data_IF_365720407214
#
_entry.id   IF_365720407214
#
_cell.length_a   1.000
_cell.length_b   1.000
_cell.length_c   1.000
_cell.angle_alpha   90.00
_cell.angle_beta   90.00
_cell.angle_gamma   90.00
#
_symmetry.space_group_name_H-M   'P 1'
#
loop_
_entity.id
_entity.type
_entity.pdbx_description
1 polymer ?
#
# COMPACT_ATOMS: atom_id res chain seq x y z
N UNK A 1 -5.94 13.32 39.28
CA UNK A 1 -6.40 13.20 37.91
C UNK A 1 -7.68 13.69 37.73
N UNK A 2 -8.40 13.80 38.74
CA UNK A 2 -10.01 14.08 38.40
C UNK A 2 -10.17 15.73 38.12
N UNK A 3 -9.12 16.31 38.34
CA UNK A 3 -8.80 18.29 38.18
C UNK A 3 -8.42 18.04 36.42
N UNK A 4 -7.89 16.79 36.09
CA UNK A 4 -7.38 17.11 34.88
C UNK A 4 -8.58 16.49 34.29
N UNK A 5 -9.28 15.52 34.10
CA UNK A 5 -10.28 14.97 33.68
C UNK A 5 -11.42 15.94 33.53
N UNK A 6 -11.85 16.61 34.66
CA UNK A 6 -12.41 17.65 34.17
C UNK A 6 -12.66 18.98 33.50
N UNK A 7 -10.66 19.54 33.62
CA UNK A 7 -10.65 20.52 32.73
C UNK A 7 -10.95 19.73 31.23
N UNK A 8 -10.19 18.46 30.92
CA UNK A 8 -10.24 17.93 29.59
C UNK A 8 -11.93 18.11 28.80
N UNK A 9 -12.83 17.41 29.89
CA UNK A 9 -14.18 17.18 29.39
C UNK A 9 -14.67 18.50 29.51
N UNK A 10 -14.51 19.98 30.08
CA UNK A 10 -15.20 21.48 29.90
C UNK A 10 -14.38 21.59 28.34
N UNK A 11 -13.09 21.51 28.39
CA UNK A 11 -12.90 22.12 26.86
C UNK A 11 -13.16 21.34 26.01
N UNK A 12 -13.50 19.76 26.00
CA UNK A 12 -14.04 19.21 24.30
C UNK A 12 -15.40 19.30 24.72
N UNK A 13 -16.15 20.41 25.62
CA UNK A 13 -17.80 20.50 25.55
C UNK A 13 -18.58 19.21 25.64
N UNK A 14 -18.17 18.03 26.13
CA UNK A 14 -18.95 17.34 26.60
C UNK A 14 -18.27 16.11 27.45
N UNK A 15 -18.93 15.13 28.19
CA UNK A 15 -18.03 14.02 28.85
C UNK A 15 -17.44 13.27 28.15
N UNK A 16 -16.19 12.41 28.33
CA UNK A 16 -15.83 11.44 27.31
C UNK A 16 -15.54 10.21 28.50
N UNK A 17 -16.49 9.16 27.71
CA UNK A 17 -16.22 7.81 28.05
C UNK A 17 -15.26 7.22 28.67
N UNK A 18 -14.85 6.96 29.58
CA UNK A 18 -13.60 6.08 30.02
C UNK A 18 -12.09 6.58 29.98
N UNK A 19 -12.70 8.02 29.58
CA UNK A 19 -11.36 8.59 29.87
C UNK A 19 -10.75 8.56 31.38
N UNK A 20 -11.12 8.83 32.68
CA UNK A 20 -11.03 8.50 33.79
C UNK A 20 -10.26 7.42 33.85
N UNK A 21 -10.39 6.07 33.48
CA UNK A 21 -10.04 5.10 33.20
C UNK A 21 -8.61 5.01 32.80
N UNK A 22 -8.89 5.51 31.77
CA UNK A 22 -7.92 5.77 30.35
C UNK A 22 -6.45 6.43 31.40
N UNK A 23 -6.79 7.83 31.86
CA UNK A 23 -5.72 8.66 32.61
C UNK A 23 -5.13 7.88 33.89
N UNK A 24 -6.14 6.89 34.92
CA UNK A 24 -5.77 6.13 35.44
C UNK A 24 -5.08 4.85 34.96
N UNK A 25 -5.07 4.39 33.65
CA UNK A 25 -4.05 3.19 33.27
C UNK A 25 -2.72 3.88 32.99
N UNK A 26 -2.86 5.44 32.14
CA UNK A 26 -1.54 5.65 31.66
C UNK A 26 -0.80 6.00 33.05
N UNK A 27 -1.18 6.62 34.15
CA UNK A 27 -0.64 6.77 35.47
C UNK A 27 0.28 5.80 36.28
N UNK A 28 -0.85 4.49 35.96
CA UNK A 28 -0.33 3.38 36.10
C UNK A 28 1.13 2.59 35.51
N UNK A 29 0.99 2.99 34.21
CA UNK A 29 2.23 2.72 33.31
C UNK A 29 1.46 1.68 32.53
N UNK A 30 0.36 1.45 32.58
CA UNK A 30 -0.16 0.39 31.20
C UNK A 30 -1.00 0.82 29.98
N UNK A 31 0.22 1.19 29.49
CA UNK A 31 0.43 1.48 27.96
C UNK A 31 0.20 0.14 26.91
N UNK A 32 -0.69 0.42 25.84
CA UNK A 32 -0.68 -0.76 24.47
C UNK A 32 0.15 -0.75 24.52
N UNK A 33 0.97 -1.87 23.61
CA UNK A 33 2.32 -1.82 22.93
C UNK A 33 2.88 -0.62 22.48
N UNK A 34 4.34 -0.24 23.15
CA UNK A 34 4.89 0.75 22.65
C UNK A 34 6.15 -0.03 21.39
N UNK A 35 5.89 0.80 20.37
CA UNK A 35 6.46 0.44 19.22
C UNK A 35 7.41 1.49 19.61
N UNK A 36 8.92 1.70 19.48
CA UNK A 36 10.21 2.51 19.72
C UNK A 36 10.49 2.36 17.92
N UNK A 37 11.22 3.16 17.38
CA UNK A 37 11.68 3.84 15.98
C UNK A 37 11.88 2.63 15.63
N UNK A 38 12.78 1.79 16.21
CA UNK A 38 14.07 0.41 15.85
C UNK A 38 12.91 -0.68 15.88
N UNK A 39 12.22 -0.96 16.37
CA UNK A 39 10.57 -1.91 16.35
C UNK A 39 10.06 -1.45 14.82
N UNK A 40 9.72 -0.23 14.59
CA UNK A 40 9.22 -0.02 13.48
C UNK A 40 9.86 0.04 12.43
N UNK A 41 10.72 -1.07 12.24
CA UNK A 41 11.54 -1.33 10.69
C UNK A 41 10.44 -0.97 9.64
N UNK A 42 10.58 -0.50 8.84
CA UNK A 42 10.29 -0.11 7.59
C UNK A 42 10.15 -1.55 7.03
N UNK A 43 9.77 -2.79 6.55
CA UNK A 43 9.55 -3.66 5.78
C UNK A 43 9.72 -2.57 4.36
N UNK A 44 10.36 -2.17 4.27
CA UNK A 44 10.72 -1.88 2.40
C UNK A 44 10.47 -3.25 1.62
N UNK A 45 9.80 -2.90 0.14
CA UNK A 45 10.00 -3.90 -0.71
C UNK A 45 11.59 -5.22 -0.55
N UNK A 46 11.51 -6.47 -0.29
CA UNK A 46 12.70 -6.92 0.02
C UNK A 46 13.88 -6.40 -1.10
N UNK A 47 14.92 -6.58 -0.69
CA UNK A 47 16.31 -6.54 -1.68
C UNK A 47 16.12 -7.24 -2.57
N UNK A 48 16.38 -7.28 -3.98
CA UNK A 48 15.81 -8.04 -4.95
C UNK A 48 14.19 -8.19 -5.71
N UNK A 49 13.41 -7.14 -4.91
CA UNK A 49 12.16 -7.45 -5.88
C UNK A 49 12.65 -6.44 -6.62
N UNK A 50 13.42 -5.68 -7.40
CA UNK A 50 13.87 -4.84 -8.56
C UNK A 50 14.02 -5.74 -9.51
N UNK A 51 13.44 -5.93 -10.41
CA UNK A 51 13.44 -7.20 -11.78
C UNK A 51 14.61 -6.78 -12.00
N UNK A 52 15.69 -7.58 -12.51
CA UNK A 52 17.35 -6.93 -13.66
C UNK A 52 17.03 -6.02 -14.45
N UNK A 53 15.74 -6.53 -15.10
CA UNK A 53 15.26 -4.98 -16.10
C UNK A 53 13.97 -4.66 -16.04
N UNK A 54 13.55 -3.15 -15.00
CA UNK A 54 12.71 -2.89 -14.99
C UNK A 54 11.89 -2.35 -16.23
N UNK A 55 10.99 -2.80 -15.67
CA UNK A 55 9.34 -2.24 -16.89
C UNK A 55 9.33 -1.03 -16.75
N UNK A 56 9.54 -0.16 -17.73
CA UNK A 56 9.52 1.48 -17.70
C UNK A 56 7.26 1.77 -18.20
N UNK A 57 7.43 2.31 -17.04
CA UNK A 57 5.99 2.58 -17.28
C UNK A 57 5.56 4.04 -18.22
N UNK A 58 5.19 3.93 -19.61
CA UNK A 58 4.64 4.60 -20.44
C UNK A 58 3.27 4.94 -20.79
N UNK A 59 2.67 6.12 -21.11
CA UNK A 59 1.57 6.54 -21.55
C UNK A 59 0.75 6.00 -22.73
N UNK A 60 0.16 4.75 -22.85
CA UNK A 60 -0.37 4.54 -24.19
C UNK A 60 -1.33 4.58 -24.58
N UNK A 61 -2.16 5.32 -25.22
CA UNK A 61 -3.65 4.85 -25.57
C UNK A 61 -4.36 3.27 -26.66
N UNK A 62 -4.98 3.18 -26.32
CA UNK A 62 -5.71 1.57 -26.69
C UNK A 62 -7.09 1.99 -27.24
N UNK A 63 -7.90 1.54 -28.27
CA UNK A 63 -9.39 1.80 -28.70
C UNK A 63 -9.96 1.23 -27.08
N UNK A 64 -11.04 1.83 -27.02
CA UNK A 64 -11.99 0.85 -25.90
C UNK A 64 -12.18 -0.07 -26.37
N UNK A 65 -12.53 -1.13 -27.04
CA UNK A 65 -13.14 -2.36 -27.38
C UNK A 65 -11.63 -2.92 -27.07
N UNK A 66 -10.83 -3.01 -27.61
CA UNK A 66 -9.21 -3.61 -27.11
C UNK A 66 -9.40 -3.47 -25.64
N UNK A 67 -9.39 -2.38 -25.18
CA UNK A 67 -9.31 -2.20 -23.84
C UNK A 67 -10.07 -3.00 -22.89
N UNK A 68 -11.73 -2.75 -23.04
CA UNK A 68 -12.75 -3.24 -22.42
C UNK A 68 -12.18 -5.42 -22.43
N UNK A 69 -11.97 -5.81 -24.13
CA UNK A 69 -11.47 -7.28 -24.18
C UNK A 69 -10.22 -7.54 -23.39
N UNK A 70 -9.08 -6.81 -23.30
CA UNK A 70 -7.87 -6.92 -22.19
C UNK A 70 -8.46 -7.12 -20.68
N UNK A 71 -9.54 -6.21 -20.37
CA UNK A 71 -9.95 -6.09 -18.93
C UNK A 71 -10.46 -7.40 -18.66
N UNK A 72 -11.68 -7.89 -19.82
CA UNK A 72 -11.91 -9.14 -19.11
C UNK A 72 -11.60 -10.14 -19.19
N UNK A 73 -9.86 -9.96 -19.93
CA UNK A 73 -9.13 -11.51 -19.46
C UNK A 73 -8.82 -11.34 -18.15
N UNK A 74 -9.30 -10.60 -17.01
CA UNK A 74 -9.44 -10.39 -15.55
C UNK A 74 -7.42 -10.00 -15.28
N UNK A 75 -7.25 -10.77 -13.74
CA UNK A 75 -6.40 -10.25 -13.36
C UNK A 75 -5.16 -10.55 -14.07
N UNK A 76 -4.26 -9.85 -13.96
CA UNK A 76 -2.97 -9.99 -15.14
C UNK A 76 -2.85 -9.88 -16.18
N UNK A 77 -3.41 -8.87 -16.88
CA UNK A 77 -3.80 -8.29 -18.43
C UNK A 77 -2.61 -7.80 -18.93
N UNK A 78 -2.52 -7.17 -18.02
CA UNK A 78 -1.70 -6.05 -18.40
C UNK A 78 -0.07 -7.01 -18.80
N UNK A 79 0.25 -7.85 -17.67
CA UNK A 79 0.83 -8.98 -18.29
C UNK A 79 0.77 -9.68 -19.52
N UNK A 80 -0.22 -9.89 -19.83
CA UNK A 80 -0.80 -10.71 -20.79
C UNK A 80 -0.54 -10.27 -22.05
N UNK A 81 -1.11 -8.94 -21.72
CA UNK A 81 -0.52 -7.98 -23.03
C UNK A 81 1.01 -7.35 -23.56
N UNK A 82 1.62 -7.22 -22.07
CA UNK A 82 3.18 -7.14 -22.56
C UNK A 82 3.83 -8.42 -23.06
N UNK A 83 2.92 -10.03 -23.20
CA UNK A 83 4.04 -11.07 -23.60
C UNK A 83 3.08 -10.87 -24.92
N UNK A 84 2.58 -11.01 -25.45
CA UNK A 84 1.38 -10.76 -26.48
C UNK A 84 2.58 -9.51 -27.63
N UNK A 85 2.91 -8.90 -26.59
CA UNK A 85 3.73 -7.47 -27.92
C UNK A 85 5.03 -8.02 -28.00
N UNK A 86 5.79 -9.26 -26.74
CA UNK A 86 7.29 -9.64 -26.87
C UNK A 86 6.67 -10.58 -27.83
N UNK A 87 5.91 -11.32 -28.17
CA UNK A 87 5.74 -12.42 -28.98
C UNK A 87 5.83 -11.73 -30.75
N UNK A 88 4.82 -10.93 -30.47
CA UNK A 88 5.00 -10.14 -31.80
C UNK A 88 5.56 -9.35 -32.51
N UNK A 89 6.82 -8.67 -31.37
CA UNK A 89 7.81 -7.98 -31.91
C UNK A 89 8.94 -9.47 -32.36
N UNK A 90 9.01 -10.32 -31.47
CA UNK A 90 9.98 -11.24 -31.69
C UNK A 90 9.50 -12.35 -33.59
N UNK A 91 8.48 -12.01 -33.45
CA UNK A 91 8.20 -12.63 -34.82
C UNK A 91 8.69 -11.52 -36.10
N UNK A 92 8.39 -10.31 -35.67
CA UNK A 92 8.65 -9.19 -36.64
C UNK A 92 10.43 -9.30 -36.46
N UNK A 93 11.04 -9.67 -36.10
CA UNK A 93 13.06 -9.89 -35.51
C UNK A 93 12.78 -8.08 -34.81
N UNK A 94 12.20 -7.63 -34.26
CA UNK A 94 12.49 -6.07 -33.86
C UNK A 94 12.78 -6.95 -32.17
N UNK A 95 12.37 -7.93 -31.78
CA UNK A 95 13.05 -8.05 -29.95
C UNK A 95 13.72 -9.80 -30.28
N UNK A 96 14.26 -10.00 -29.48
CA UNK A 96 15.14 -11.10 -29.63
C UNK A 96 13.80 -12.04 -28.77
N UNK A 97 13.29 -13.25 -29.39
CA UNK A 97 12.82 -14.36 -28.56
C UNK A 97 13.37 -15.05 -27.35
N UNK A 98 12.24 -14.33 -26.09
CA UNK A 98 12.80 -14.96 -24.52
C UNK A 98 12.67 -16.23 -24.95
N UNK A 99 13.94 -17.32 -24.16
CA UNK A 99 14.38 -18.79 -24.13
C UNK A 99 13.53 -18.76 -22.66
#
# INVERSE_FOLDING_TARGET
MDKVAKAIEADAGQALPGLRDSLAEAKAGKFAEVHTPEKIKRRGRPAGSTQAVTKEAVKLRLDADILEALRASGEGWQTRTNDMLRASLALTGKVASAR
#
